data_IF_787790473336
#
_entry.id   IF_787790473336
#
_cell.length_a   1.000
_cell.length_b   1.000
_cell.length_c   1.000
_cell.angle_alpha   90.00
_cell.angle_beta   90.00
_cell.angle_gamma   90.00
#
_symmetry.space_group_name_H-M   'P 1'
#
loop_
_entity.id
_entity.type
_entity.pdbx_description
1 polymer ?
#
# COMPACT_ATOMS: atom_id res chain seq x y z
N UNK A 1 46.27 -21.85 -18.22
CA UNK A 1 45.28 -21.21 -17.23
C UNK A 1 44.54 -20.36 -17.89
N UNK A 2 43.03 -20.92 -17.63
CA UNK A 2 42.27 -19.36 -17.90
C UNK A 2 41.82 -19.18 -17.22
N UNK A 3 41.88 -17.49 -16.85
CA UNK A 3 41.26 -17.12 -15.24
C UNK A 3 39.64 -16.88 -15.80
N UNK A 4 38.98 -17.43 -14.78
CA UNK A 4 37.74 -17.32 -14.80
C UNK A 4 36.91 -15.83 -14.22
N UNK A 5 36.32 -14.75 -14.99
CA UNK A 5 36.12 -14.07 -14.67
C UNK A 5 35.10 -13.56 -13.75
N UNK A 6 35.14 -13.88 -12.51
CA UNK A 6 34.03 -13.40 -11.36
C UNK A 6 33.15 -12.72 -12.05
N UNK A 7 31.63 -13.72 -11.90
CA UNK A 7 30.58 -12.59 -12.22
C UNK A 7 29.66 -11.87 -11.36
N UNK A 8 29.99 -10.45 -11.83
CA UNK A 8 29.02 -9.71 -10.89
C UNK A 8 27.74 -9.99 -10.87
N UNK A 9 27.57 -10.19 -9.85
CA UNK A 9 26.59 -10.59 -9.11
C UNK A 9 25.65 -9.31 -8.85
N UNK A 10 24.51 -9.06 -9.71
CA UNK A 10 23.35 -7.82 -10.10
C UNK A 10 23.66 -7.41 -8.36
N UNK A 11 23.71 -5.82 -8.00
CA UNK A 11 23.45 -5.52 -6.71
C UNK A 11 21.58 -5.32 -6.50
N UNK A 12 21.65 -6.07 -5.49
CA UNK A 12 20.28 -5.74 -4.67
C UNK A 12 18.97 -4.89 -4.89
N UNK A 13 18.03 -4.70 -5.88
CA UNK A 13 17.19 -3.67 -6.08
C UNK A 13 15.89 -3.89 -5.24
N UNK A 14 15.53 -3.07 -4.67
CA UNK A 14 13.95 -2.48 -4.24
C UNK A 14 13.14 -2.21 -4.82
N UNK A 15 12.08 -2.79 -4.86
CA UNK A 15 10.57 -2.78 -5.74
C UNK A 15 9.76 -1.99 -4.73
N UNK A 16 9.22 -0.93 -5.27
CA UNK A 16 8.08 0.64 -4.81
C UNK A 16 6.70 0.28 -5.73
N UNK A 17 5.70 0.30 -4.87
CA UNK A 17 4.18 0.51 -5.53
C UNK A 17 3.57 1.77 -5.38
N UNK A 18 3.48 2.37 -5.78
CA UNK A 18 3.22 3.76 -5.72
C UNK A 18 1.36 3.82 -6.39
N UNK A 19 0.70 3.78 -5.37
CA UNK A 19 -0.85 3.56 -5.80
C UNK A 19 -1.73 4.39 -4.98
N UNK A 20 -2.55 5.23 -5.99
CA UNK A 20 -4.08 5.82 -5.47
C UNK A 20 -4.87 5.01 -4.82
N UNK A 21 -5.80 4.69 -3.90
CA UNK A 21 -6.62 3.70 -3.47
C UNK A 21 -8.07 4.35 -3.89
N UNK A 22 -8.29 5.70 -3.52
CA UNK A 22 -9.53 6.33 -3.49
C UNK A 22 -10.09 5.99 -2.81
N UNK A 23 -10.04 6.20 -1.72
CA UNK A 23 -10.20 5.65 -0.19
C UNK A 23 -10.70 4.20 -0.23
N UNK A 24 -9.87 3.65 -0.74
CA UNK A 24 -10.33 2.02 -0.83
C UNK A 24 -11.83 1.80 -1.30
N UNK A 25 -12.26 2.28 -2.67
CA UNK A 25 -13.42 2.45 -3.45
C UNK A 25 -12.86 2.09 -4.67
N UNK A 26 -13.88 1.51 -4.82
CA UNK A 26 -13.91 1.51 -6.76
C UNK A 26 -13.96 2.17 -7.73
N UNK A 27 -13.84 2.25 -9.23
CA UNK A 27 -14.88 3.20 -9.97
C UNK A 27 -16.34 3.23 -9.65
N UNK A 28 -17.06 2.35 -8.70
CA UNK A 28 -18.52 2.60 -8.74
C UNK A 28 -18.86 3.14 -7.58
N UNK A 29 -17.58 3.23 -6.66
CA UNK A 29 -17.77 3.73 -5.29
C UNK A 29 -18.04 2.78 -4.08
N UNK A 30 -17.71 1.53 -5.02
CA UNK A 30 -17.94 0.05 -3.76
C UNK A 30 -16.80 -0.06 -3.35
N UNK A 31 -16.59 -0.56 -1.91
CA UNK A 31 -15.75 -0.66 -0.78
C UNK A 31 -14.78 -1.99 -1.53
N UNK A 32 -13.33 -1.80 -2.26
CA UNK A 32 -12.76 -2.45 -2.74
C UNK A 32 -10.94 -2.87 -2.02
N UNK A 33 -11.09 -2.52 -0.46
CA UNK A 33 -9.54 -2.87 -0.12
C UNK A 33 -9.27 -4.25 -0.48
N UNK A 34 -9.58 -5.69 -0.05
CA UNK A 34 -9.69 -6.80 -0.44
C UNK A 34 -8.56 -6.68 -2.00
N UNK A 35 -9.22 -6.03 -3.15
CA UNK A 35 -8.41 -6.07 -4.13
C UNK A 35 -7.48 -5.19 -4.24
N UNK A 36 -6.73 -4.23 -3.32
CA UNK A 36 -5.91 -3.00 -3.47
C UNK A 36 -4.81 -4.22 -2.51
N UNK A 37 -5.34 -4.58 -1.61
CA UNK A 37 -4.41 -5.34 -0.79
C UNK A 37 -3.61 -6.63 -2.06
N UNK A 38 -4.75 -7.29 -2.73
CA UNK A 38 -4.25 -8.31 -3.78
C UNK A 38 -3.26 -7.84 -4.72
N UNK A 39 -3.70 -6.68 -5.10
CA UNK A 39 -2.41 -5.31 -6.19
C UNK A 39 -1.23 -5.44 -5.26
N UNK A 40 -0.92 -4.87 -4.11
CA UNK A 40 0.14 -4.89 -3.48
C UNK A 40 1.01 -5.97 -3.19
N UNK A 41 0.19 -7.10 -2.74
CA UNK A 41 1.15 -8.37 -2.64
C UNK A 41 1.31 -9.31 -4.07
N UNK A 42 0.10 -9.22 -4.92
CA UNK A 42 1.06 -9.67 -6.44
C UNK A 42 2.10 -8.74 -6.93
N UNK A 43 1.98 -7.54 -7.19
CA UNK A 43 3.05 -6.82 -7.32
C UNK A 43 4.26 -6.76 -7.05
N UNK A 44 5.02 -8.13 -6.04
CA UNK A 44 6.14 -8.22 -5.49
C UNK A 44 6.70 -7.19 -4.60
N UNK A 45 5.95 -6.03 -4.73
CA UNK A 45 6.85 -4.88 -3.79
C UNK A 45 7.42 -5.34 -2.76
N UNK A 46 8.38 -4.45 -2.22
CA UNK A 46 9.09 -4.50 -0.98
C UNK A 46 8.55 -3.12 0.09
N UNK A 47 8.00 -2.25 -0.37
CA UNK A 47 7.55 -0.45 -0.24
C UNK A 47 6.59 -1.04 -0.78
N UNK A 48 5.00 -0.20 -0.20
CA UNK A 48 3.89 0.21 -0.63
C UNK A 48 3.42 1.46 -0.62
N UNK A 49 3.60 2.57 -1.03
CA UNK A 49 3.19 3.86 -0.98
C UNK A 49 1.75 3.75 -1.53
N UNK A 50 1.14 4.21 -0.64
CA UNK A 50 -0.49 4.03 -0.90
C UNK A 50 -1.12 5.83 -0.77
N UNK A 51 -1.72 6.38 -1.41
CA UNK A 51 -2.72 7.53 -1.31
C UNK A 51 -4.27 7.36 -1.63
N UNK A 52 -4.80 8.49 -0.51
CA UNK A 52 -6.12 8.47 -0.52
C UNK A 52 -6.14 7.67 0.70
N UNK A 53 -5.96 7.23 1.45
CA UNK A 53 -6.04 6.15 2.73
C UNK A 53 -6.91 6.73 3.73
N UNK A 54 -8.11 6.33 4.38
CA UNK A 54 -9.24 6.78 5.43
C UNK A 54 -8.65 5.97 6.72
N UNK A 55 -8.72 6.64 7.83
CA UNK A 55 -8.54 6.38 9.27
C UNK A 55 -9.62 6.62 9.59
N UNK A 56 -10.54 6.02 10.34
CA UNK A 56 -11.73 6.16 11.00
C UNK A 56 -12.95 7.25 10.22
N UNK A 57 -13.10 7.86 9.07
CA UNK A 57 -13.80 8.59 8.52
C UNK A 57 -15.39 8.46 8.30
N UNK A 58 -16.24 9.13 8.55
CA UNK A 58 -17.82 8.48 8.27
C UNK A 58 -17.86 8.03 6.68
N UNK A 59 -17.42 8.07 6.13
CA UNK A 59 -17.56 7.82 4.37
C UNK A 59 -16.54 6.22 4.53
N UNK A 60 -15.86 6.40 5.26
CA UNK A 60 -15.13 4.55 5.39
C UNK A 60 -15.89 3.68 6.21
N UNK A 61 -17.15 4.45 6.96
CA UNK A 61 -17.78 3.56 7.33
C UNK A 61 -17.04 3.45 9.18
N UNK A 62 -16.48 4.55 9.39
CA UNK A 62 -14.93 4.24 10.61
C UNK A 62 -14.47 3.44 10.54
N UNK A 63 -13.64 2.69 9.43
CA UNK A 63 -12.76 1.62 9.61
C UNK A 63 -11.43 2.81 9.40
N UNK A 64 -10.58 1.76 9.99
CA UNK A 64 -9.35 1.98 10.16
C UNK A 64 -8.33 1.22 8.62
N UNK A 65 -8.71 2.12 7.82
CA UNK A 65 -8.08 1.19 6.50
C UNK A 65 -6.35 0.92 6.47
N UNK A 66 -5.57 1.91 7.41
CA UNK A 66 -4.36 1.61 7.41
C UNK A 66 -4.17 0.40 8.09
N UNK A 67 -4.66 -0.22 9.34
CA UNK A 67 -4.90 -1.20 10.12
C UNK A 67 -5.29 -2.23 9.15
N UNK A 68 -6.24 -2.42 8.23
CA UNK A 68 -6.79 -3.86 7.80
C UNK A 68 -5.90 -3.39 6.60
N UNK A 69 -5.44 -2.64 5.83
CA UNK A 69 -4.20 -3.02 4.45
C UNK A 69 -3.36 -3.61 5.34
N UNK A 70 -2.56 -3.35 6.48
CA UNK A 70 -1.69 -4.12 7.06
C UNK A 70 -2.01 -5.71 7.47
N UNK A 71 -2.69 -5.24 7.52
CA UNK A 71 -3.38 -7.19 8.44
C UNK A 71 -3.66 -7.73 7.03
N UNK A 72 -4.05 -7.48 5.51
CA UNK A 72 -4.52 -8.20 4.17
C UNK A 72 -2.44 -8.35 3.96
N UNK A 73 -2.24 -7.47 3.67
CA UNK A 73 -0.72 -7.66 2.98
C UNK A 73 0.06 -7.75 3.57
N UNK A 74 0.21 -8.18 5.02
CA UNK A 74 1.29 -8.78 6.09
C UNK A 74 2.22 -7.64 6.02
N UNK A 75 2.12 -6.55 5.68
CA UNK A 75 3.03 -4.97 5.51
C UNK A 75 2.90 -4.98 7.16
N UNK A 76 3.53 -3.94 7.75
CA UNK A 76 3.98 -2.90 8.37
C UNK A 76 3.76 -1.75 8.10
N UNK A 77 2.66 -1.00 8.49
CA UNK A 77 2.59 0.46 8.09
C UNK A 77 2.78 1.48 9.19
N UNK A 78 2.87 2.16 8.43
CA UNK A 78 3.12 4.12 8.86
C UNK A 78 1.67 4.78 8.19
N UNK A 79 1.76 5.79 8.94
CA UNK A 79 0.51 6.59 8.38
C UNK A 79 0.95 8.51 8.20
N UNK A 80 1.04 8.36 7.31
CA UNK A 80 1.03 10.07 7.49
C UNK A 80 0.05 11.06 6.91
N UNK A 81 -1.10 11.13 8.12
CA UNK A 81 -2.36 12.14 7.90
C UNK A 81 -1.87 13.44 7.46
N UNK A 82 -2.44 13.57 6.54
CA UNK A 82 -2.65 14.90 5.75
C UNK A 82 -3.65 15.78 5.91
N UNK A 83 -4.71 15.57 6.54
CA UNK A 83 -5.69 16.33 6.85
C UNK A 83 -7.03 15.40 7.74
N UNK A 84 -7.35 16.41 8.97
CA UNK A 84 -8.66 15.83 9.47
C UNK A 84 -9.80 15.84 9.06
N UNK A 85 -10.44 15.19 8.09
CA UNK A 85 -11.42 14.47 7.09
C UNK A 85 -12.74 13.59 7.89
N UNK A 86 -13.74 14.57 7.67
CA UNK A 86 -15.13 13.23 8.17
C UNK A 86 -14.83 12.60 9.66
N UNK A 87 -14.54 13.47 10.58
CA UNK A 87 -14.39 13.00 12.17
C UNK A 87 -13.00 12.00 11.64
N UNK A 88 -12.22 11.48 11.05
CA UNK A 88 -11.11 10.67 11.19
C UNK A 88 -9.87 11.50 10.42
N UNK A 89 -8.86 10.92 10.15
CA UNK A 89 -7.94 11.06 8.88
C UNK A 89 -7.90 10.73 8.13
N UNK A 90 -7.40 11.43 7.09
CA UNK A 90 -7.13 11.11 5.22
C UNK A 90 -5.50 11.80 5.09
N UNK A 91 -4.64 10.80 4.41
CA UNK A 91 -3.52 10.62 3.99
C UNK A 91 -3.12 9.81 2.80
#
# INVERSE_FOLDING_TARGET
MGCAAAGSRPAPSIRVLVYNIHAGKDAAGVDNLERVATIVRESGADIALLQEVDRGTTRSGNVDQVARLASLTRFHAAFGKTLNYQGGDYG
#
